data_IF_571097350718
#
_entry.id   IF_571097350718
#
_cell.length_a   1.000
_cell.length_b   1.000
_cell.length_c   1.000
_cell.angle_alpha   90.00
_cell.angle_beta   90.00
_cell.angle_gamma   90.00
#
_symmetry.space_group_name_H-M   'P 1'
#
loop_
_entity.id
_entity.type
_entity.pdbx_description
1 polymer ?
#
# COMPACT_ATOMS: atom_id res chain seq x y z
N UNK A 1 0.68 -3.00 -21.04
CA UNK A 1 1.82 -1.75 -20.31
C UNK A 1 0.68 -0.54 -19.58
N UNK A 2 1.74 -0.33 -18.59
CA UNK A 2 0.99 0.43 -17.72
C UNK A 2 2.03 1.77 -17.26
N UNK A 3 1.80 3.07 -16.75
CA UNK A 3 2.91 3.58 -15.94
C UNK A 3 3.43 3.22 -14.90
N UNK A 4 5.60 3.52 -15.03
CA UNK A 4 5.90 3.23 -14.08
C UNK A 4 5.63 3.75 -13.15
N UNK A 5 5.87 2.78 -11.95
CA UNK A 5 5.43 3.95 -10.42
C UNK A 5 6.64 4.82 -10.04
N UNK A 6 6.62 5.17 -9.11
CA UNK A 6 7.27 5.95 -8.50
C UNK A 6 7.53 6.27 -7.25
N UNK A 7 8.89 7.28 -6.25
CA UNK A 7 7.87 7.93 -4.87
C UNK A 7 7.17 8.90 -5.38
N UNK A 8 6.00 8.59 -4.03
CA UNK A 8 5.24 10.08 -4.06
C UNK A 8 4.48 9.30 -4.70
N UNK A 9 4.37 8.60 -5.52
CA UNK A 9 2.92 7.79 -6.24
C UNK A 9 1.64 7.20 -5.07
N UNK A 10 0.60 7.27 -5.49
CA UNK A 10 -0.80 7.41 -4.52
C UNK A 10 -0.69 5.84 -3.90
N UNK A 11 -0.66 5.18 -3.03
CA UNK A 11 -1.37 3.82 -2.97
C UNK A 11 -2.91 3.62 -1.95
N UNK A 12 -3.56 3.27 -3.22
CA UNK A 12 -5.42 3.16 -2.41
C UNK A 12 -6.01 1.75 -2.39
N UNK A 13 -6.64 1.62 -1.25
CA UNK A 13 -7.69 0.41 -1.04
C UNK A 13 -8.46 0.58 0.23
N UNK A 14 -8.93 -0.50 0.68
CA UNK A 14 -9.53 -0.27 2.00
C UNK A 14 -9.47 -1.64 2.71
N UNK A 15 -8.73 -1.62 4.04
CA UNK A 15 -8.23 -2.28 4.65
C UNK A 15 -9.44 -2.60 5.82
N UNK A 16 -9.53 -3.79 5.87
CA UNK A 16 -10.38 -4.46 6.76
C UNK A 16 -9.42 -4.23 8.81
N UNK A 17 -10.18 -3.53 9.41
CA UNK A 17 -9.29 -3.99 11.00
C UNK A 17 -10.69 -4.18 11.68
N UNK A 18 -9.76 -4.92 12.97
CA UNK A 18 -11.08 -5.66 14.29
C UNK A 18 -10.93 -4.62 15.05
N UNK A 19 -12.51 -4.04 14.83
CA UNK A 19 -12.55 -3.13 16.16
C UNK A 19 -12.87 -3.65 17.60
N UNK A 20 -12.63 -3.60 18.47
CA UNK A 20 -12.97 -4.09 20.18
C UNK A 20 -13.96 -2.56 20.73
N UNK A 21 -15.43 -3.00 20.18
CA UNK A 21 -16.92 -2.21 20.25
C UNK A 21 -16.93 -2.52 21.69
N UNK A 22 -17.13 -1.24 22.77
CA UNK A 22 -17.78 -1.67 23.74
C UNK A 22 -18.93 -1.72 23.76
N UNK A 23 -19.76 -2.82 24.80
CA UNK A 23 -21.00 -3.27 25.25
C UNK A 23 -21.00 -3.67 26.53
N UNK A 24 -22.33 -3.81 27.22
CA UNK A 24 -22.46 -4.50 28.61
C UNK A 24 -21.59 -5.45 29.32
N UNK A 25 -21.59 -6.50 28.15
CA UNK A 25 -21.07 -7.70 28.37
C UNK A 25 -19.40 -7.73 28.09
N UNK A 26 -18.87 -6.92 27.73
CA UNK A 26 -17.64 -6.39 27.44
C UNK A 26 -17.32 -5.83 26.02
N UNK A 27 -15.90 -5.50 25.41
CA UNK A 27 -15.40 -5.12 24.24
C UNK A 27 -15.86 -6.36 23.32
N UNK A 28 -16.29 -5.87 22.12
CA UNK A 28 -16.98 -7.14 21.05
C UNK A 28 -16.26 -6.76 19.81
N UNK A 29 -15.30 -8.14 19.29
CA UNK A 29 -14.34 -7.81 18.00
C UNK A 29 -15.67 -7.57 16.93
N UNK A 30 -15.39 -6.44 16.09
CA UNK A 30 -15.86 -6.26 15.08
C UNK A 30 -15.53 -5.27 13.75
N UNK A 31 -15.23 -6.40 12.92
CA UNK A 31 -14.80 -6.35 11.65
C UNK A 31 -15.61 -5.06 10.82
N UNK A 32 -14.77 -3.80 10.45
CA UNK A 32 -15.04 -2.48 9.75
C UNK A 32 -13.85 -1.82 8.69
N UNK A 33 -14.62 -1.66 7.61
CA UNK A 33 -13.45 -1.13 6.67
C UNK A 33 -12.84 0.44 6.90
N UNK A 34 -12.11 0.24 6.74
CA UNK A 34 -10.83 1.47 6.76
C UNK A 34 -9.79 2.09 5.99
N UNK A 35 -10.31 3.22 5.16
CA UNK A 35 -9.67 3.55 3.10
C UNK A 35 -7.77 3.52 3.99
N UNK A 36 -7.25 3.20 3.15
CA UNK A 36 -5.82 3.47 2.81
C UNK A 36 -6.24 4.35 1.82
N UNK A 37 -5.47 5.51 2.16
CA UNK A 37 -5.03 6.33 1.13
C UNK A 37 -3.23 7.16 1.20
N UNK A 38 -2.24 6.22 1.63
CA UNK A 38 -1.15 6.42 1.31
C UNK A 38 -0.38 6.81 0.06
N UNK A 39 1.08 6.47 -0.01
CA UNK A 39 1.77 7.26 -0.65
C UNK A 39 2.80 5.96 -0.82
N UNK A 40 3.40 6.07 -1.85
CA UNK A 40 5.05 5.08 -1.61
C UNK A 40 6.25 6.10 -1.19
N UNK A 41 6.96 5.73 -0.36
CA UNK A 41 7.72 6.54 0.72
C UNK A 41 9.19 6.02 0.77
N UNK A 42 9.55 4.52 0.49
CA UNK A 42 10.40 4.02 0.70
C UNK A 42 11.02 2.92 -0.12
N UNK A 43 12.27 2.26 -0.46
CA UNK A 43 12.55 1.02 -0.44
C UNK A 43 12.50 1.47 -2.13
N UNK A 44 12.65 2.23 -2.42
CA UNK A 44 12.53 2.64 -4.15
C UNK A 44 14.33 2.87 -4.46
N UNK A 45 14.49 2.77 -5.74
CA UNK A 45 15.42 2.56 -6.50
C UNK A 45 16.24 3.74 -6.39
N UNK A 46 17.95 3.63 -5.71
CA UNK A 46 18.96 4.54 -5.49
C UNK A 46 19.38 5.40 -6.76
N UNK A 47 19.18 4.54 -7.88
CA UNK A 47 19.86 5.26 -8.71
C UNK A 47 18.89 4.86 -10.62
N UNK A 48 17.60 4.52 -10.37
CA UNK A 48 17.01 4.83 -11.59
C UNK A 48 15.34 5.14 -11.06
N UNK A 49 15.63 6.71 -11.61
CA UNK A 49 14.40 7.58 -12.02
C UNK A 49 13.23 7.35 -13.45
N UNK A 50 11.64 7.13 -12.36
CA UNK A 50 10.70 7.68 -13.32
C UNK A 50 10.22 9.01 -13.35
N UNK A 51 9.73 9.93 -14.07
CA UNK A 51 9.64 11.27 -13.64
C UNK A 51 10.30 12.01 -13.52
N UNK A 52 11.71 11.88 -13.04
CA UNK A 52 12.50 12.53 -12.17
C UNK A 52 12.60 12.02 -10.69
N UNK A 53 11.68 11.07 -10.10
CA UNK A 53 11.62 10.76 -9.28
C UNK A 53 12.09 9.38 -8.97
N UNK A 54 12.58 8.59 -7.63
CA UNK A 54 12.93 7.63 -7.85
C UNK A 54 12.17 6.22 -8.13
N UNK A 55 12.36 5.34 -9.06
CA UNK A 55 11.49 3.97 -9.28
C UNK A 55 10.89 3.70 -8.48
N UNK A 56 9.72 3.08 -8.56
CA UNK A 56 9.16 2.01 -7.32
C UNK A 56 9.14 0.36 -8.42
N UNK A 57 9.67 -0.23 -7.05
CA UNK A 57 9.80 -1.82 -7.53
C UNK A 57 9.39 -2.84 -6.19
N UNK A 58 8.91 -3.94 -6.73
CA UNK A 58 8.46 -4.97 -6.14
C UNK A 58 8.97 -4.98 -4.59
N UNK A 59 8.94 -4.94 -3.44
CA UNK A 59 9.52 -4.44 -1.96
C UNK A 59 9.61 -3.01 -1.65
N UNK A 60 9.42 -1.94 -2.08
CA UNK A 60 9.10 -0.44 -1.95
C UNK A 60 8.09 -0.11 -1.49
N UNK A 61 8.32 0.45 -0.57
CA UNK A 61 7.04 0.60 0.90
C UNK A 61 6.19 1.94 1.18
N UNK A 62 4.92 1.89 1.35
CA UNK A 62 4.20 3.13 1.36
C UNK A 62 3.65 3.02 2.99
N UNK A 63 3.15 4.19 3.01
CA UNK A 63 2.64 5.00 4.40
C UNK A 63 1.21 5.69 4.06
N UNK A 64 0.18 4.67 5.30
CA UNK A 64 -0.96 5.35 5.08
C UNK A 64 -1.25 6.88 5.79
N UNK A 65 -1.90 8.07 4.96
CA UNK A 65 -2.10 9.07 5.60
C UNK A 65 -3.59 9.50 5.00
N UNK A 66 -3.89 9.84 6.47
CA UNK A 66 -3.95 9.82 7.55
C UNK A 66 -4.02 8.73 8.23
N UNK A 67 -3.38 8.28 9.16
CA UNK A 67 -3.15 7.22 9.51
C UNK A 67 -4.62 6.57 10.27
N UNK A 68 -4.80 5.03 10.21
CA UNK A 68 -5.73 4.35 10.66
C UNK A 68 -6.44 4.78 12.01
N UNK A 69 -7.73 5.46 11.76
CA UNK A 69 -8.01 6.01 13.41
C UNK A 69 -9.55 4.99 13.43
N UNK A 70 -9.54 4.68 14.77
CA UNK A 70 -10.70 3.42 14.63
C UNK A 70 -12.25 4.11 14.89
N UNK A 71 -13.32 4.12 14.50
CA UNK A 71 -14.39 4.98 14.71
C UNK A 71 -15.23 4.86 15.71
N UNK A 72 -14.98 3.88 16.15
CA UNK A 72 -15.22 3.67 18.31
C UNK A 72 -14.18 2.59 18.85
N UNK A 73 -13.89 2.74 20.51
CA UNK A 73 -13.64 1.38 20.42
C UNK A 73 -12.05 1.89 20.56
N UNK A 74 -11.29 0.34 20.28
CA UNK A 74 -9.78 0.38 20.26
C UNK A 74 -9.45 -0.82 19.19
N UNK A 75 -8.68 -0.64 18.39
CA UNK A 75 -8.56 -1.73 17.54
C UNK A 75 -7.83 -2.91 18.58
N UNK A 76 -8.53 -4.30 17.94
CA UNK A 76 -8.03 -5.59 18.58
C UNK A 76 -6.43 -5.55 18.46
N UNK A 77 -5.49 -4.79 16.98
CA UNK A 77 -4.40 -5.06 16.57
C UNK A 77 -4.09 -3.94 16.20
N UNK A 78 -3.28 -2.95 16.74
CA UNK A 78 -2.56 -1.69 16.11
C UNK A 78 -2.50 -1.63 14.53
N UNK A 79 -3.16 -0.96 14.10
CA UNK A 79 -2.53 -0.91 12.46
C UNK A 79 -1.06 -0.20 12.43
N UNK A 80 0.02 -0.91 11.41
CA UNK A 80 1.33 -0.43 11.27
C UNK A 80 1.13 0.63 10.50
N UNK A 81 -0.18 1.28 9.46
CA UNK A 81 -0.19 2.40 8.23
C UNK A 81 1.06 1.47 7.34
N UNK A 82 1.50 0.64 7.35
CA UNK A 82 2.21 0.28 6.18
C UNK A 82 1.60 -0.34 4.93
N UNK A 83 2.05 -0.22 3.81
CA UNK A 83 1.59 -1.33 2.51
C UNK A 83 3.29 -1.64 1.96
N UNK A 84 3.23 -2.34 1.22
CA UNK A 84 4.94 -3.22 0.53
C UNK A 84 3.95 -3.46 -1.13
N UNK A 85 4.53 -3.18 -1.87
CA UNK A 85 4.18 -3.37 -3.23
C UNK A 85 4.74 -4.67 -3.43
N UNK A 86 4.24 -5.47 -3.54
CA UNK A 86 4.21 -7.22 -4.00
C UNK A 86 3.89 -7.30 -5.21
N UNK A 87 3.83 -6.59 -6.27
CA UNK A 87 3.11 -7.23 -7.69
C UNK A 87 4.24 -6.09 -8.53
N UNK A 88 4.48 -6.74 -9.78
CA UNK A 88 5.41 -5.93 -10.62
C UNK A 88 5.59 -6.28 -11.95
N UNK A 89 6.52 -5.62 -12.93
CA UNK A 89 6.59 -6.36 -14.50
C UNK A 89 6.92 -7.72 -14.54
N UNK A 90 6.84 -8.79 -15.24
CA UNK A 90 7.22 -9.74 -15.65
C UNK A 90 8.46 -10.06 -15.88
N UNK A 91 8.53 -8.88 -17.20
CA UNK A 91 9.53 -8.64 -18.39
C UNK A 91 10.92 -7.47 -17.73
N UNK A 92 10.71 -6.84 -16.63
CA UNK A 92 11.07 -5.48 -16.86
C UNK A 92 11.33 -5.69 -15.20
N UNK A 93 12.93 -5.33 -15.29
CA UNK A 93 13.51 -4.92 -13.47
C UNK A 93 14.22 -4.11 -13.61
N UNK A 94 14.65 -3.28 -12.32
CA UNK A 94 14.84 -2.45 -11.84
C UNK A 94 15.56 -2.89 -10.60
N UNK A 95 17.31 -2.38 -10.68
CA UNK A 95 17.80 -3.31 -9.88
C UNK A 95 18.00 -4.43 -9.49
N UNK A 96 17.55 -5.45 -10.19
CA UNK A 96 17.50 -6.73 -10.28
C UNK A 96 15.56 -6.98 -9.56
N UNK A 97 15.35 -6.12 -9.36
CA UNK A 97 13.59 -6.09 -9.04
C UNK A 97 12.57 -6.05 -9.88
N UNK A 98 11.63 -6.55 -9.70
CA UNK A 98 10.08 -6.37 -11.18
C UNK A 98 10.23 -4.92 -10.60
N UNK A 99 10.32 -4.48 -11.47
CA UNK A 99 9.82 -2.87 -11.80
C UNK A 99 8.13 -2.53 -11.07
N UNK A 100 7.82 -2.04 -10.61
CA UNK A 100 6.29 -1.56 -10.01
C UNK A 100 5.46 -0.41 -11.17
N UNK A 101 4.64 -0.71 -11.07
CA UNK A 101 3.17 0.32 -12.29
C UNK A 101 2.07 0.38 -11.32
N UNK A 102 1.30 1.50 -12.31
CA UNK A 102 0.14 1.71 -12.03
C UNK A 102 -1.10 0.77 -11.97
N UNK A 103 -1.85 0.44 -11.05
CA UNK A 103 -2.16 -0.69 -10.78
C UNK A 103 -1.55 -2.19 -10.18
N UNK A 104 -0.48 -1.82 -9.60
CA UNK A 104 0.15 -3.12 -9.26
C UNK A 104 -0.42 -2.59 -7.56
N UNK A 105 -0.29 -4.65 -7.04
CA UNK A 105 -1.13 -4.86 -5.72
C UNK A 105 -0.03 -4.35 -4.83
N UNK A 106 -0.57 -3.56 -3.75
CA UNK A 106 0.79 -3.34 -2.56
C UNK A 106 -0.63 -4.29 -1.21
N UNK A 107 0.29 -4.80 -0.42
CA UNK A 107 -0.05 -5.67 0.71
C UNK A 107 0.10 -4.65 1.63
N UNK A 108 -1.48 -4.44 2.44
CA UNK A 108 -1.18 -3.50 3.60
C UNK A 108 -1.81 -4.17 4.84
N UNK A 109 -1.85 -3.33 6.00
CA UNK A 109 -2.31 -3.61 7.22
C UNK A 109 -3.47 -4.12 7.51
N UNK A 110 -3.97 -5.00 6.55
CA UNK A 110 -5.42 -5.79 6.63
C UNK A 110 -5.33 -6.58 8.26
N UNK A 111 -6.63 -6.71 8.48
CA UNK A 111 -6.55 -7.94 9.61
C UNK A 111 -7.35 -9.18 8.83
N UNK A 112 -7.34 -10.33 9.47
CA UNK A 112 -6.38 -11.17 10.73
C UNK A 112 -5.39 -11.00 10.08
N UNK A 113 -5.38 -10.67 9.19
CA UNK A 113 -3.60 -10.86 8.44
C UNK A 113 -3.38 -9.68 6.93
N UNK A 114 -1.96 -9.04 7.05
CA UNK A 114 -1.59 -8.06 5.96
C UNK A 114 -2.32 -8.84 4.56
N UNK A 115 -2.77 -8.02 4.02
CA UNK A 115 -3.28 -8.19 2.21
C UNK A 115 -3.53 -7.38 1.42
N UNK A 116 -3.64 -8.04 0.27
CA UNK A 116 -3.35 -7.19 -0.60
C UNK A 116 -4.59 -5.82 -1.25
N UNK A 117 -5.37 -5.44 -0.30
CA UNK A 117 -6.16 -4.48 -0.74
C UNK A 117 -5.98 -3.71 -1.00
N UNK A 118 -5.03 -3.10 -1.48
CA UNK A 118 -4.40 -1.67 -2.39
C UNK A 118 -3.94 -1.87 -3.36
N UNK A 119 -3.99 -0.85 -4.25
CA UNK A 119 -3.20 -0.80 -5.42
C UNK A 119 -2.35 0.67 -5.32
N UNK A 120 -1.37 0.21 -6.10
CA UNK A 120 -0.73 1.87 -7.15
C UNK A 120 -1.57 2.79 -7.92
N UNK A 121 -1.95 3.73 -7.85
CA UNK A 121 -2.41 4.95 -8.68
C UNK A 121 -2.14 6.03 -8.50
N UNK A 122 -1.24 6.25 -10.06
CA UNK A 122 -0.23 7.54 -10.65
C UNK A 122 -0.51 8.12 -12.07
N UNK A 123 0.19 9.05 -12.38
CA UNK A 123 0.42 8.77 -13.60
C UNK A 123 1.85 9.32 -14.20
N UNK A 124 1.93 8.49 -15.13
CA UNK A 124 3.81 9.24 -15.72
C UNK A 124 3.52 9.38 -16.82
N UNK A 125 4.90 9.67 -17.41
CA UNK A 125 5.39 9.74 -18.86
C UNK A 125 6.21 8.79 -19.66
N UNK A 126 6.27 7.54 -18.54
CA UNK A 126 7.24 6.09 -18.90
C UNK A 126 6.15 5.32 -18.52
N UNK A 127 6.02 4.34 -20.06
CA UNK A 127 5.06 3.28 -20.00
C UNK A 127 6.28 2.01 -19.45
N UNK A 128 5.79 1.09 -18.33
CA UNK A 128 6.75 -0.28 -18.18
C UNK A 128 5.79 -1.41 -18.89
N UNK A 129 6.72 -2.05 -19.35
CA UNK A 129 6.04 -3.56 -19.78
C UNK A 129 5.50 -4.55 -18.99
N UNK A 130 4.82 -5.88 -19.42
CA UNK A 130 4.60 -6.66 -18.33
C UNK A 130 5.38 -7.94 -18.84
#
# INVERSE_FOLDING_TARGET
>A
MSFGAKQGDQVVGTDTHIIMVPSPGGPVPTPMPLPFTGKIVGNCSTNVMIGGMPAATVGSTAMNSPVHIPPGGTFQTPPTNQGTVIAGSGTVFINNKPAARVGDKVNTCNDPAPAPTSSIVGAGTVMIGG
#
